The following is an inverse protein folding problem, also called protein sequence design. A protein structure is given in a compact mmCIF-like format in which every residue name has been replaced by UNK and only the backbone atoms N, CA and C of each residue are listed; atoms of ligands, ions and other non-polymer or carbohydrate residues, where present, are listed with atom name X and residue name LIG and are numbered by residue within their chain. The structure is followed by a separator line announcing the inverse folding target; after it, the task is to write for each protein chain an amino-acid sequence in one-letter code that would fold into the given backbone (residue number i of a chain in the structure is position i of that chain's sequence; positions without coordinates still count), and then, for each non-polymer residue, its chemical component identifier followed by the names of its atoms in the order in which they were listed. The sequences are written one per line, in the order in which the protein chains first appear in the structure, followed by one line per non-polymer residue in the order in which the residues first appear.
data_IF_658078876531
#
_entry.id   IF_658078876531
#
_cell.length_a   1.000
_cell.length_b   1.000
_cell.length_c   1.000
_cell.angle_alpha   90.00
_cell.angle_beta   90.00
_cell.angle_gamma   90.00
#
_symmetry.space_group_name_H-M   'P 1'
#
loop_
_entity.id
_entity.type
_entity.pdbx_description
1 polymer ?
#
# COMPACT_ATOMS: atom_id res chain seq x y z
N UNK A 1 7.56 15.61 -21.52
CA UNK A 1 7.49 13.91 -21.58
C UNK A 1 6.68 13.81 -20.43
N UNK A 2 5.15 13.42 -20.43
CA UNK A 2 4.37 12.77 -19.54
C UNK A 2 4.51 11.25 -19.48
N UNK A 3 4.73 10.82 -18.23
CA UNK A 3 4.77 9.30 -18.37
C UNK A 3 3.16 8.75 -18.27
N UNK A 4 2.75 7.84 -18.85
CA UNK A 4 1.09 7.38 -18.42
C UNK A 4 1.46 6.57 -17.29
N UNK A 5 -0.17 6.25 -16.50
CA UNK A 5 -0.05 5.83 -15.43
C UNK A 5 -0.12 4.18 -15.28
N UNK A 6 -0.27 3.51 -16.61
CA UNK A 6 0.35 2.40 -16.99
C UNK A 6 1.88 2.33 -16.22
N UNK A 7 2.29 2.99 -17.63
CA UNK A 7 3.71 3.29 -17.44
C UNK A 7 4.53 3.41 -16.26
N UNK A 8 3.83 4.34 -15.37
CA UNK A 8 4.11 4.19 -13.87
C UNK A 8 3.97 2.98 -13.09
N UNK A 9 2.83 2.50 -12.92
CA UNK A 9 2.38 0.97 -12.31
C UNK A 9 3.54 0.25 -13.07
N UNK A 10 4.15 0.10 -14.31
CA UNK A 10 5.28 -0.76 -14.66
C UNK A 10 6.47 -0.79 -13.96
N UNK A 11 7.10 0.95 -13.47
CA UNK A 11 8.16 1.42 -13.01
C UNK A 11 8.12 0.95 -11.87
N UNK A 12 7.10 1.25 -10.70
CA UNK A 12 6.98 0.98 -9.69
C UNK A 12 6.94 -0.80 -9.26
N UNK A 13 6.53 -1.49 -9.78
CA UNK A 13 6.81 -3.12 -9.89
C UNK A 13 7.63 -3.83 -11.02
N UNK A 14 8.90 -2.97 -10.90
CA UNK A 14 9.77 -3.31 -11.81
C UNK A 14 10.57 -4.08 -10.91
N UNK A 15 10.77 -5.25 -10.92
CA UNK A 15 11.46 -6.40 -10.20
C UNK A 15 12.93 -6.56 -10.23
N UNK A 16 13.24 -6.11 -11.72
CA UNK A 16 14.81 -6.44 -12.21
C UNK A 16 15.88 -5.41 -10.79
N UNK A 17 15.19 -4.40 -10.36
CA UNK A 17 16.45 -3.46 -9.46
C UNK A 17 15.27 -2.36 -8.73
N UNK A 18 15.49 -2.37 -7.55
CA UNK A 18 14.71 -1.45 -6.47
C UNK A 18 14.69 0.10 -7.14
N UNK A 19 16.16 0.03 -7.84
CA UNK A 19 16.33 1.59 -7.90
C UNK A 19 15.53 2.10 -8.89
N UNK A 20 15.18 1.98 -9.63
CA UNK A 20 13.66 1.93 -11.12
C UNK A 20 12.52 2.34 -9.77
N UNK A 21 12.29 1.52 -9.11
CA UNK A 21 11.06 1.63 -8.35
C UNK A 21 11.25 3.00 -7.69
N UNK A 22 12.51 3.61 -7.31
CA UNK A 22 12.78 4.44 -6.17
C UNK A 22 12.87 5.79 -6.88
N UNK A 23 13.39 5.49 -8.09
CA UNK A 23 13.63 7.05 -8.73
C UNK A 23 11.90 7.03 -9.71
N UNK A 24 11.08 6.21 -9.60
CA UNK A 24 9.78 6.33 -9.71
C UNK A 24 8.57 7.14 -8.64
N UNK A 25 9.44 6.89 -7.70
CA UNK A 25 8.47 7.14 -6.28
C UNK A 25 8.88 8.63 -6.75
N UNK A 26 10.10 8.94 -6.58
CA UNK A 26 10.93 10.14 -6.69
C UNK A 26 9.89 10.96 -8.05
N UNK A 27 10.02 10.69 -8.36
CA UNK A 27 9.06 11.34 -9.58
C UNK A 27 7.52 11.76 -9.56
N UNK A 28 7.20 10.58 -8.83
CA UNK A 28 5.22 11.24 -8.18
C UNK A 28 5.48 12.14 -7.19
N UNK A 29 6.51 11.87 -6.60
CA UNK A 29 6.34 12.97 -5.43
C UNK A 29 6.96 14.33 -5.93
N UNK A 30 7.28 14.88 -6.87
CA UNK A 30 7.76 15.91 -7.89
C UNK A 30 6.50 16.32 -9.02
N UNK A 31 5.90 15.08 -9.98
CA UNK A 31 5.23 15.18 -11.07
C UNK A 31 3.45 15.47 -10.63
N UNK A 32 3.04 14.44 -9.08
CA UNK A 32 2.04 13.74 -9.17
C UNK A 32 0.88 14.67 -8.26
N UNK A 33 -0.23 14.95 -8.21
CA UNK A 33 -1.03 16.09 -7.80
C UNK A 33 -0.99 15.43 -5.86
N UNK A 34 -0.75 16.09 -5.41
CA UNK A 34 -0.43 15.53 -3.58
C UNK A 34 -1.78 14.78 -3.46
N UNK A 35 -3.42 14.66 -3.65
CA UNK A 35 -4.50 14.01 -3.53
C UNK A 35 -4.14 12.79 -3.55
N UNK A 36 -3.52 12.54 -4.94
CA UNK A 36 -3.45 11.09 -5.78
C UNK A 36 -2.12 10.43 -4.80
N UNK A 37 -0.99 10.74 -4.35
CA UNK A 37 -0.43 10.70 -3.62
C UNK A 37 -0.04 9.00 -3.02
N UNK A 38 -1.08 9.08 -2.45
CA UNK A 38 -1.72 7.92 -1.15
C UNK A 38 -1.92 6.76 -2.22
N UNK A 39 -2.37 7.12 -3.42
CA UNK A 39 -3.33 5.47 -3.84
C UNK A 39 -1.89 5.22 -4.42
N UNK A 40 -0.82 5.97 -4.77
CA UNK A 40 0.37 5.66 -5.44
C UNK A 40 1.35 4.70 -4.52
N UNK A 41 1.57 5.65 -3.28
CA UNK A 41 2.69 4.69 -2.22
C UNK A 41 1.94 3.74 -1.22
N UNK A 42 0.18 4.05 -1.06
CA UNK A 42 -0.07 2.71 -0.43
C UNK A 42 0.53 1.26 -0.34
N UNK A 43 0.76 0.96 -1.48
CA UNK A 43 0.96 -0.57 -1.88
C UNK A 43 2.51 -0.96 -1.51
N UNK A 44 3.34 -0.04 -1.05
CA UNK A 44 4.29 -0.03 -0.89
C UNK A 44 5.36 0.43 0.29
N UNK A 45 4.21 1.68 0.89
CA UNK A 45 5.26 1.67 2.51
C UNK A 45 5.21 0.73 3.05
N UNK A 46 5.12 -0.69 2.63
CA UNK A 46 5.90 -1.72 3.88
C UNK A 46 6.83 -2.71 2.84
N UNK A 47 7.19 -2.28 2.07
CA UNK A 47 7.70 -2.71 0.97
C UNK A 47 9.38 -3.20 1.61
N UNK A 48 9.39 -4.68 1.55
CA UNK A 48 10.99 -5.26 2.66
C UNK A 48 11.77 -5.29 1.71
N UNK A 49 11.89 -4.97 0.10
CA UNK A 49 13.01 -4.67 -0.77
C UNK A 49 14.34 -3.67 -0.49
N UNK A 50 15.31 -3.85 -0.37
CA UNK A 50 16.65 -3.61 0.52
C UNK A 50 17.30 -2.16 -0.37
N UNK A 51 17.50 -1.52 -0.30
CA UNK A 51 18.35 -0.64 -1.45
C UNK A 51 19.48 0.22 -0.58
N UNK A 52 19.97 0.81 -1.32
CA UNK A 52 20.90 1.98 -0.83
C UNK A 52 20.68 3.80 -1.26
N UNK A 53 20.22 4.45 -1.01
CA UNK A 53 20.09 5.81 -1.94
C UNK A 53 21.01 6.56 -2.03
N UNK A 54 22.16 6.23 -1.08
CA UNK A 54 23.50 6.58 -1.13
C UNK A 54 24.81 5.89 -1.96
N UNK A 55 25.41 6.38 -2.85
CA UNK A 55 26.72 5.95 -3.42
C UNK A 55 27.24 4.49 -2.50
N UNK A 56 26.94 3.78 -2.93
CA UNK A 56 27.76 2.20 -2.43
C UNK A 56 29.24 2.15 -2.12
N UNK A 57 29.33 2.12 -0.79
CA UNK A 57 30.94 1.91 -0.36
C UNK A 57 31.03 2.85 0.35
N UNK A 58 30.06 4.51 0.54
CA UNK A 58 30.35 5.46 1.43
C UNK A 58 30.32 4.68 3.15
N UNK A 59 30.70 5.88 3.71
CA UNK A 59 31.25 5.32 4.95
C UNK A 59 29.51 5.81 5.89
N UNK A 60 28.97 6.10 5.17
CA UNK A 60 27.01 6.77 5.15
C UNK A 60 26.48 5.95 4.29
N UNK A 61 26.76 4.61 3.61
CA UNK A 61 25.98 3.71 3.26
C UNK A 61 25.26 2.94 4.06
N UNK A 62 23.81 3.50 4.47
CA UNK A 62 23.01 2.92 5.40
C UNK A 62 21.71 2.67 3.69
N UNK A 63 21.85 0.82 3.99
CA UNK A 63 20.54 0.21 3.48
C UNK A 63 19.41 0.30 4.01
N UNK A 64 18.44 0.63 3.44
CA UNK A 64 16.86 0.92 3.81
C UNK A 64 16.32 0.04 2.89
N UNK A 65 14.35 -0.12 3.37
CA UNK A 65 14.03 -1.04 2.67
C UNK A 65 13.43 0.52 1.93
N UNK A 66 12.49 -0.45 0.82
CA UNK A 66 11.50 0.70 0.03
C UNK A 66 10.44 0.79 0.48
N UNK A 67 10.08 0.40 1.48
CA UNK A 67 8.79 0.71 2.16
C UNK A 67 9.33 1.85 3.33
N UNK A 68 10.29 1.95 4.04
CA UNK A 68 10.63 3.07 4.84
C UNK A 68 11.24 4.15 3.81
N UNK A 69 11.78 4.40 2.60
CA UNK A 69 11.98 5.43 1.71
C UNK A 69 10.32 5.78 0.97
N UNK A 70 9.79 5.26 0.77
CA UNK A 70 8.42 5.82 0.47
C UNK A 70 7.41 6.46 1.67
N UNK A 71 8.03 6.23 3.27
CA UNK A 71 7.35 6.69 4.03
C UNK A 71 7.94 7.85 3.94
N UNK A 72 9.51 7.79 4.07
CA UNK A 72 10.44 9.22 4.13
C UNK A 72 9.80 10.29 3.11
N UNK A 73 9.05 9.68 1.85
CA UNK A 73 9.20 10.95 0.66
C UNK A 73 7.36 11.69 1.28
N UNK A 74 6.84 10.88 2.39
CA UNK A 74 5.92 11.91 3.06
C UNK A 74 6.32 12.65 3.88
N UNK A 75 7.42 12.08 5.09
CA UNK A 75 7.66 12.47 6.60
C UNK A 75 8.73 13.74 6.49
N UNK A 76 9.06 13.69 5.49
CA UNK A 76 10.64 14.30 5.16
C UNK A 76 10.55 15.69 4.06
N UNK A 77 11.29 16.80 4.30
CA UNK A 77 10.93 17.55 3.43
C UNK A 77 12.39 17.99 2.29
N UNK A 78 13.68 17.41 2.77
CA UNK A 78 14.69 17.58 2.95
C UNK A 78 15.16 15.61 2.50
N UNK A 79 15.72 15.88 1.19
CA UNK A 79 16.21 14.55 0.27
C UNK A 79 17.71 14.65 -0.35
N UNK A 80 18.27 14.44 0.33
CA UNK A 80 19.91 14.42 0.39
C UNK A 80 20.19 16.07 0.05
N UNK A 81 19.59 16.65 0.81
CA UNK A 81 20.33 18.37 0.46
C UNK A 81 19.32 18.60 -0.57
N UNK A 82 18.12 17.98 -1.40
CA UNK A 82 16.80 18.96 -2.50
C UNK A 82 15.94 18.61 -1.38
N UNK A 83 15.93 20.15 -1.56
CA UNK A 83 13.74 20.21 -0.78
C UNK A 83 13.35 19.50 -2.03
N UNK A 84 12.26 19.12 -1.11
CA UNK A 84 11.05 18.51 -2.16
C UNK A 84 10.01 19.00 -1.92
N UNK A 85 9.12 19.46 -3.09
CA UNK A 85 7.86 20.41 -3.17
C UNK A 85 7.16 20.25 -1.78
N UNK A 86 6.93 21.30 -1.18
CA UNK A 86 6.02 21.36 -0.17
C UNK A 86 4.71 20.61 -0.18
N UNK A 87 3.96 19.58 0.30
CA UNK A 87 2.72 19.10 0.60
C UNK A 87 1.90 19.87 1.50
N UNK A 88 0.77 20.06 0.71
CA UNK A 88 -0.11 20.66 1.95
C UNK A 88 -0.79 19.98 2.89
N UNK A 89 -0.28 20.89 4.07
CA UNK A 89 -0.53 20.11 5.32
C UNK A 89 -1.53 18.94 5.98
N UNK A 90 -2.50 19.17 5.73
CA UNK A 90 -3.82 18.65 5.60
C UNK A 90 -3.81 17.28 5.14
N UNK A 91 -3.04 17.12 3.94
CA UNK A 91 -3.04 15.85 2.94
C UNK A 91 -1.93 15.14 3.66
N UNK A 92 -0.74 15.87 3.89
CA UNK A 92 0.74 15.28 4.56
C UNK A 92 -0.03 15.05 5.78
N UNK A 93 -0.69 15.22 6.48
CA UNK A 93 -1.44 15.00 8.11
C UNK A 93 -1.63 13.58 7.42
N UNK A 94 -2.72 13.38 6.78
CA UNK A 94 -4.11 12.55 6.70
C UNK A 94 -3.39 10.88 6.14
N UNK A 95 -1.96 11.85 5.12
CA UNK A 95 -1.29 10.19 4.60
C UNK A 95 -0.32 9.72 6.07
N UNK A 96 0.16 10.84 6.76
CA UNK A 96 0.98 10.47 8.08
C UNK A 96 0.08 9.18 8.73
N UNK A 97 -1.14 9.53 8.95
CA UNK A 97 -2.57 8.86 10.22
C UNK A 97 -2.21 7.77 9.33
N UNK A 98 -3.20 7.70 7.79
CA UNK A 98 -2.99 5.94 6.99
C UNK A 98 -1.70 5.27 7.34
N UNK A 99 -0.45 5.93 6.99
CA UNK A 99 0.95 5.40 7.32
C UNK A 99 0.68 4.16 8.78
N UNK A 100 0.46 5.08 9.74
CA UNK A 100 -0.04 4.32 10.92
C UNK A 100 -1.20 3.23 10.83
N UNK A 101 -2.24 3.25 10.26
CA UNK A 101 -3.36 2.15 10.14
C UNK A 101 -3.17 1.28 9.25
N UNK A 102 -1.98 1.28 8.14
CA UNK A 102 -2.26 0.52 6.93
C UNK A 102 -0.34 -0.52 8.39
N UNK A 103 -0.82 -0.63 8.78
CA UNK A 103 0.80 -1.33 9.79
C UNK A 103 -0.14 -2.61 10.29
N UNK A 104 -1.06 -2.38 10.54
CA UNK A 104 -1.91 -3.81 11.35
C UNK A 104 -2.59 -4.22 10.04
N UNK A 105 -3.13 -3.71 8.89
CA UNK A 105 -3.15 -4.53 7.93
C UNK A 105 -2.20 -5.27 7.03
N UNK A 106 -0.73 -4.40 6.87
CA UNK A 106 0.26 -5.37 6.66
C UNK A 106 0.87 -6.60 7.35
N UNK A 107 0.86 -6.20 8.73
CA UNK A 107 0.48 -7.36 9.78
C UNK A 107 -0.33 -8.40 9.62
N UNK A 108 -1.97 -8.04 9.30
CA UNK A 108 -2.24 -9.37 8.78
C UNK A 108 -2.51 -9.91 7.84
N UNK A 109 -2.27 -8.89 6.54
CA UNK A 109 -2.14 -9.41 5.28
C UNK A 109 -1.10 -10.48 4.87
N UNK A 110 0.43 -10.23 5.73
CA UNK A 110 1.48 -11.41 5.68
C UNK A 110 0.81 -12.77 6.77
N UNK A 111 -0.23 -12.46 7.47
CA UNK A 111 -0.29 -13.85 8.38
C UNK A 111 -1.61 -14.66 7.32
N UNK A 112 -2.57 -13.65 6.53
CA UNK A 112 -3.21 -14.16 6.07
C UNK A 112 -2.79 -14.54 4.29
N UNK A 113 -1.68 -14.31 3.73
CA UNK A 113 -1.43 -14.73 2.48
C UNK A 113 -1.47 -16.29 2.13
N UNK A 114 -0.63 -17.16 3.72
CA UNK A 114 -0.35 -18.45 3.09
C UNK A 114 -1.79 -19.43 3.35
N UNK A 115 -2.70 -18.68 3.80
CA UNK A 115 -4.13 -18.73 3.91
C UNK A 115 -5.15 -18.77 2.76
N UNK A 116 -4.74 -17.96 1.22
CA UNK A 116 -5.29 -17.46 0.07
C UNK A 116 -4.99 -19.36 -0.57
N UNK A 117 -6.38 -19.65 -0.74
CA UNK A 117 -6.87 -20.59 -1.83
C UNK A 117 -6.51 -21.90 -1.06
N UNK A 118 -6.79 -22.11 0.71
CA UNK A 118 -6.88 -22.59 1.41
C UNK A 118 -7.52 -22.42 2.18
N UNK A 119 -7.56 -21.58 3.15
CA UNK A 119 -8.89 -21.42 4.13
C UNK A 119 -9.44 -20.30 3.83
N UNK A 120 -9.12 -19.18 2.66
CA UNK A 120 -9.82 -17.95 2.38
C UNK A 120 -10.49 -18.44 0.82
N UNK A 121 -11.26 -19.14 0.81
CA UNK A 121 -12.06 -19.32 -0.47
C UNK A 121 -13.46 -19.23 -0.24
N UNK A 122 -14.04 -19.09 -1.39
CA UNK A 122 -15.52 -19.00 -1.74
C UNK A 122 -16.15 -20.15 -0.78
N UNK A 123 -17.55 -19.63 0.52
CA UNK A 123 -18.26 -20.86 0.99
C UNK A 123 -17.35 -20.40 2.38
N UNK A 124 -16.18 -20.14 2.47
CA UNK A 124 -15.50 -19.76 3.90
C UNK A 124 -16.20 -18.87 4.93
N UNK A 125 -16.09 -19.01 6.21
CA UNK A 125 -16.63 -18.74 7.25
C UNK A 125 -15.32 -17.66 7.66
N UNK A 126 -15.17 -16.45 7.92
CA UNK A 126 -14.28 -15.34 8.09
C UNK A 126 -14.32 -14.13 9.12
N UNK A 127 -13.71 -13.75 9.44
CA UNK A 127 -13.85 -12.23 10.15
C UNK A 127 -13.58 -11.13 9.07
N UNK A 128 -14.47 -10.34 9.14
CA UNK A 128 -14.09 -8.61 8.20
C UNK A 128 -14.55 -7.84 8.85
N UNK A 129 -13.73 -6.60 8.76
CA UNK A 129 -14.03 -5.15 9.42
C UNK A 129 -15.03 -4.85 8.71
N UNK A 130 -16.04 -4.03 9.08
CA UNK A 130 -17.57 -3.77 8.68
C UNK A 130 -17.83 -2.19 9.49
N UNK A 131 -18.24 -1.31 8.70
CA UNK A 131 -19.04 0.01 9.23
C UNK A 131 -20.49 0.22 8.70
N UNK A 132 -21.23 0.28 9.41
CA UNK A 132 -22.36 1.42 8.87
C UNK A 132 -23.05 2.38 9.64
N UNK A 133 -24.60 3.08 9.18
CA UNK A 133 -24.53 3.92 10.58
C UNK A 133 -25.15 3.41 11.59
N UNK A 134 -25.34 2.24 11.91
CA UNK A 134 -25.83 2.03 13.46
C UNK A 134 -24.53 1.00 13.67
N UNK A 135 -23.70 1.06 13.34
CA UNK A 135 -22.77 -0.30 13.92
C UNK A 135 -21.03 0.62 13.75
N UNK A 136 -20.16 0.36 14.57
CA UNK A 136 -19.35 1.13 14.57
C UNK A 136 -18.06 -0.43 13.94
N UNK A 137 -16.55 0.51 13.53
CA UNK A 137 -16.08 -0.14 12.61
C UNK A 137 -15.09 -1.02 13.21
N UNK A 138 -15.75 -2.35 13.34
CA UNK A 138 -15.42 -3.61 14.37
C UNK A 138 -15.27 -5.02 13.03
N UNK A 139 -14.93 -5.97 13.85
CA UNK A 139 -14.65 -7.62 13.43
C UNK A 139 -15.97 -8.10 13.40
N UNK A 140 -16.72 -8.53 11.87
CA UNK A 140 -17.22 -9.09 12.33
C UNK A 140 -17.50 -10.75 11.55
N UNK A 141 -17.91 -11.69 11.71
CA UNK A 141 -18.38 -12.85 10.96
C UNK A 141 -18.81 -12.54 9.72
N UNK A 142 -18.35 -12.98 9.03
CA UNK A 142 -19.04 -12.60 7.32
C UNK A 142 -18.57 -13.91 6.24
N UNK A 143 -19.08 -14.38 5.49
CA UNK A 143 -19.13 -15.68 4.48
C UNK A 143 -18.33 -14.63 3.10
N UNK A 144 -17.34 -15.80 2.35
CA UNK A 144 -16.86 -14.97 1.40
C UNK A 144 -17.57 -15.56 0.38
N UNK A 145 -18.53 -14.90 -0.71
CA UNK A 145 -18.79 -15.24 -1.74
C UNK A 145 -18.34 -15.79 -2.76
N UNK A 146 -17.43 -14.22 -3.07
CA UNK A 146 -16.09 -14.60 -4.30
C UNK A 146 -14.93 -14.19 -4.12
N UNK A 147 -13.92 -14.84 -4.28
CA UNK A 147 -12.42 -14.76 -4.76
C UNK A 147 -12.16 -13.77 -5.91
N UNK A 148 -12.45 -12.40 -5.78
CA UNK A 148 -11.96 -11.61 -7.04
C UNK A 148 -10.31 -11.54 -7.31
N UNK A 149 -10.27 -12.48 -8.55
CA UNK A 149 -8.70 -12.56 -8.75
C UNK A 149 -8.41 -11.02 -9.45
N UNK A 150 -7.15 -11.21 -8.86
CA UNK A 150 -6.23 -9.59 -9.28
C UNK A 150 -6.10 -9.19 -10.58
N UNK A 151 -6.53 -7.98 -10.96
CA UNK A 151 -6.45 -8.04 -12.40
C UNK A 151 -5.37 -7.67 -12.70
N UNK A 152 -4.24 -7.38 -11.85
CA UNK A 152 -2.94 -7.45 -12.47
C UNK A 152 -2.21 -8.28 -11.70
N UNK A 153 -0.61 -8.43 -12.12
CA UNK A 153 0.20 -9.22 -11.56
C UNK A 153 0.68 -8.94 -9.82
N UNK A 154 0.46 -7.80 -9.77
CA UNK A 154 0.77 -7.14 -8.20
C UNK A 154 0.12 -6.53 -7.54
N UNK A 155 -1.11 -7.37 -8.10
CA UNK A 155 -2.40 -6.89 -7.02
C UNK A 155 -2.33 -8.53 -6.08
N UNK A 156 -3.36 -7.86 -5.15
CA UNK A 156 -3.86 -9.31 -4.13
C UNK A 156 -4.76 -9.46 -4.42
N UNK A 157 -5.36 -10.84 -4.58
CA UNK A 157 -7.09 -10.81 -4.41
C UNK A 157 -7.53 -10.22 -3.24
N UNK A 158 -8.85 -9.71 -3.83
CA UNK A 158 -10.22 -9.26 -3.21
C UNK A 158 -11.17 -9.99 -2.52
N UNK A 159 -11.74 -10.41 -1.57
CA UNK A 159 -12.69 -10.27 -1.17
C UNK A 159 -13.88 -10.10 -1.20
N UNK A 160 -14.67 -10.51 -1.99
CA UNK A 160 -16.39 -9.99 -2.03
C UNK A 160 -17.15 -10.87 -0.74
N UNK A 161 -17.39 -10.62 -0.07
CA UNK A 161 -17.87 -10.44 1.61
C UNK A 161 -19.27 -10.41 1.96
N UNK A 162 -19.95 -11.34 2.38
CA UNK A 162 -21.67 -11.24 2.64
C UNK A 162 -21.52 -11.25 4.32
N UNK A 163 -22.64 -10.34 4.80
CA UNK A 163 -22.53 -10.67 6.39
C UNK A 163 -23.57 -10.67 6.84
N UNK A 164 -24.24 -12.00 7.04
CA UNK A 164 -25.08 -12.71 7.38
C UNK A 164 -26.36 -12.00 7.75
N UNK A 165 -25.70 -11.15 9.24
CA UNK A 165 -26.19 -10.16 10.54
C UNK A 165 -27.14 -9.44 10.29
N UNK A 166 -26.27 -8.84 9.14
CA UNK A 166 -26.35 -7.34 8.93
C UNK A 166 -27.24 -7.34 7.48
N UNK A 167 -27.21 -7.94 6.68
CA UNK A 167 -27.54 -8.51 5.22
C UNK A 167 -27.06 -7.67 4.18
N UNK A 168 -25.87 -7.18 4.59
CA UNK A 168 -24.95 -6.37 3.81
C UNK A 168 -23.54 -7.17 2.71
N UNK A 169 -22.92 -6.72 1.99
CA UNK A 169 -22.14 -7.53 1.09
C UNK A 169 -20.92 -6.14 0.80
N UNK A 170 -19.64 -6.40 1.10
CA UNK A 170 -18.49 -5.58 0.87
C UNK A 170 -17.44 -6.42 -0.05
N UNK A 171 -16.47 -5.19 -0.19
CA UNK A 171 -15.16 -6.10 -1.16
C UNK A 171 -14.20 -5.94 -0.09
N UNK A 172 -13.40 -6.69 0.61
CA UNK A 172 -12.36 -7.01 1.71
C UNK A 172 -11.56 -6.80 1.29
N UNK A 173 -9.97 -6.71 1.28
CA UNK A 173 -8.88 -7.33 1.04
C UNK A 173 -8.23 -8.29 2.37
N UNK A 174 -7.04 -8.56 1.93
CA UNK A 174 -6.28 -9.49 2.65
C UNK A 174 -6.07 -8.90 4.33
#
# INVERSE_FOLDING_TARGET
MQCSEKQMHSMLNHLDSPYIRCVGFLFLRYATDPSSLWGWFKPYIYDTEEFSPTLSGSRTSHKITVGEFVRGLINDIDYHGTILPRLPVPIQRSMKVKCLQEQDNFSRSQRNLPLVGTSLFAGARVRALYEDAENPLQWYDAIIEEVVEPGQEWETPKYFVTFPEYGNQETVTL
#
